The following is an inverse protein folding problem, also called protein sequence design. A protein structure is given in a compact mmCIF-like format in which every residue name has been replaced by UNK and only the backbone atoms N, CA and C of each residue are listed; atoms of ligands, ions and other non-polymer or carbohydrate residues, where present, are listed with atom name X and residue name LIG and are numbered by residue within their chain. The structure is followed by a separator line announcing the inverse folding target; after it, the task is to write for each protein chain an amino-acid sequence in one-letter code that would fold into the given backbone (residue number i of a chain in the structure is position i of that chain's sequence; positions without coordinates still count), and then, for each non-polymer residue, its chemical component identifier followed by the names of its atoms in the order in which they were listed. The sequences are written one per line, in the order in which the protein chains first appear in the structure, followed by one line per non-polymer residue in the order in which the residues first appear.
data_IF_885490955479
#
_entry.id   IF_885490955479
#
_cell.length_a   1.000
_cell.length_b   1.000
_cell.length_c   1.000
_cell.angle_alpha   90.00
_cell.angle_beta   90.00
_cell.angle_gamma   90.00
#
_symmetry.space_group_name_H-M   'P 1'
#
loop_
_entity.id
_entity.type
_entity.pdbx_description
1 polymer ?
#
# COMPACT_ATOMS: atom_id res chain seq x y z
N UNK A 1 -26.11 -9.10 6.37
CA UNK A 1 -27.24 -7.78 6.02
C UNK A 1 -26.39 -6.52 6.03
N UNK A 2 -26.75 -5.12 5.19
CA UNK A 2 -25.87 -4.11 5.57
C UNK A 2 -26.82 -3.58 7.28
N UNK A 3 -25.71 -3.14 7.73
CA UNK A 3 -25.77 -2.42 9.33
C UNK A 3 -26.35 -3.70 10.48
N UNK A 4 -25.88 -4.73 10.19
CA UNK A 4 -26.32 -5.82 10.91
C UNK A 4 -24.79 -6.24 11.70
N UNK A 5 -24.91 -5.82 13.14
CA UNK A 5 -23.58 -6.34 13.81
C UNK A 5 -22.97 -7.58 14.24
N UNK A 6 -21.72 -8.01 13.66
CA UNK A 6 -20.65 -9.16 13.54
C UNK A 6 -19.60 -9.23 14.62
N UNK A 7 -19.42 -10.06 15.34
CA UNK A 7 -18.72 -9.94 16.30
C UNK A 7 -17.08 -10.90 14.95
N UNK A 8 -15.61 -10.74 15.65
CA UNK A 8 -14.20 -11.29 15.42
C UNK A 8 -14.79 -12.99 15.15
N UNK A 9 -14.93 -13.76 14.03
CA UNK A 9 -15.07 -14.74 13.94
C UNK A 9 -16.24 -15.35 13.38
N UNK A 10 -17.70 -14.48 13.14
CA UNK A 10 -18.05 -14.47 12.32
C UNK A 10 -18.31 -14.65 11.02
N UNK A 11 -19.24 -15.24 10.63
CA UNK A 11 -19.14 -15.77 9.38
C UNK A 11 -20.03 -14.96 8.58
N UNK A 12 -19.63 -13.84 7.84
CA UNK A 12 -20.21 -13.33 6.88
C UNK A 12 -21.17 -13.41 5.77
N UNK A 13 -20.45 -14.29 4.85
CA UNK A 13 -20.77 -14.98 3.60
C UNK A 13 -19.99 -16.16 3.23
N UNK A 14 -20.11 -16.85 2.34
CA UNK A 14 -19.56 -17.76 1.38
C UNK A 14 -18.90 -16.93 0.14
N UNK A 15 -17.25 -17.21 -0.19
CA UNK A 15 -16.63 -16.86 -1.30
C UNK A 15 -17.07 -16.86 -2.25
N UNK A 16 -17.46 -16.40 -3.64
CA UNK A 16 -17.91 -16.88 -4.69
C UNK A 16 -16.83 -15.92 -6.01
N UNK A 17 -17.12 -16.46 -7.39
CA UNK A 17 -16.46 -16.03 -8.49
C UNK A 17 -17.89 -14.96 -8.81
N UNK A 18 -18.27 -14.16 -8.60
CA UNK A 18 -19.56 -13.63 -9.03
C UNK A 18 -18.88 -12.61 -10.07
N UNK A 19 -19.29 -12.10 -11.06
CA UNK A 19 -18.81 -10.52 -11.94
C UNK A 19 -17.38 -11.09 -12.81
N UNK A 20 -16.79 -10.56 -13.37
CA UNK A 20 -15.43 -10.95 -13.80
C UNK A 20 -14.54 -11.33 -13.18
N UNK A 21 -14.09 -12.48 -12.49
CA UNK A 21 -13.28 -13.42 -11.59
C UNK A 21 -12.62 -14.14 -12.53
N UNK A 22 -11.80 -14.43 -12.04
CA UNK A 22 -10.72 -15.73 -12.24
C UNK A 22 -11.05 -17.03 -11.86
N UNK A 23 -11.46 -16.53 -10.94
CA UNK A 23 -12.03 -17.92 -9.15
C UNK A 23 -12.56 -17.44 -8.23
N UNK A 24 -13.24 -17.93 -6.79
CA UNK A 24 -13.14 -17.32 -5.61
C UNK A 24 -12.49 -16.22 -5.20
N UNK A 25 -12.78 -15.41 -4.32
CA UNK A 25 -12.14 -14.26 -4.05
C UNK A 25 -13.13 -13.70 -2.87
N UNK A 26 -12.23 -12.86 -1.83
CA UNK A 26 -13.27 -11.87 -1.31
C UNK A 26 -12.89 -10.76 -2.20
N UNK A 27 -13.32 -9.47 -2.52
CA UNK A 27 -13.36 -7.94 -2.73
C UNK A 27 -13.29 -7.43 -1.64
N UNK A 28 -12.51 -6.53 -0.89
CA UNK A 28 -12.83 -5.93 0.32
C UNK A 28 -12.27 -3.75 -0.83
N UNK A 29 -13.06 -3.26 0.16
CA UNK A 29 -12.99 -1.67 -0.43
C UNK A 29 -13.05 -0.75 0.72
N UNK A 30 -12.20 0.32 0.80
CA UNK A 30 -12.83 1.19 1.89
C UNK A 30 -13.06 2.65 1.13
N UNK A 31 -14.06 3.34 1.38
CA UNK A 31 -14.58 4.43 0.57
C UNK A 31 -14.47 5.29 1.99
N UNK A 32 -14.09 6.54 1.27
CA UNK A 32 -14.61 7.32 2.45
C UNK A 32 -15.07 8.96 1.65
N UNK A 33 -15.96 9.26 2.82
CA UNK A 33 -17.10 10.09 2.46
C UNK A 33 -18.16 9.67 1.15
N UNK A 34 -18.30 9.49 -0.01
CA UNK A 34 -19.16 9.14 -0.21
C UNK A 34 -18.98 7.65 -1.21
N UNK A 35 -20.62 6.95 -1.03
CA UNK A 35 -20.35 5.50 -1.57
C UNK A 35 -20.66 5.51 -3.04
N UNK A 36 -18.80 5.52 -3.35
CA UNK A 36 -18.93 5.55 -4.97
C UNK A 36 -17.07 5.02 -5.51
N UNK A 37 -17.13 4.75 -6.59
CA UNK A 37 -16.12 4.38 -6.95
C UNK A 37 -14.79 5.44 -6.91
N UNK A 38 -15.35 6.78 -6.93
CA UNK A 38 -13.59 7.85 -7.05
C UNK A 38 -13.41 8.15 -5.35
N UNK A 39 -14.19 7.36 -4.33
CA UNK A 39 -14.12 7.85 -2.71
C UNK A 39 -12.77 5.99 -2.20
N UNK A 40 -12.85 5.61 -3.04
CA UNK A 40 -12.14 3.89 -3.05
C UNK A 40 -10.60 5.02 -2.52
N UNK A 41 -10.16 3.88 -1.26
CA UNK A 41 -8.83 4.56 -0.63
C UNK A 41 -8.17 2.68 -0.52
N UNK A 42 -6.83 2.76 -0.61
CA UNK A 42 -5.93 1.89 -0.02
C UNK A 42 -6.63 0.73 1.13
N UNK A 43 -6.93 -0.08 1.52
CA UNK A 43 -8.15 -1.10 2.22
C UNK A 43 -6.21 -1.16 3.21
N UNK A 44 -5.06 -1.24 2.70
CA UNK A 44 -3.61 -1.72 3.51
C UNK A 44 -3.55 -0.41 4.70
N UNK A 45 -4.26 0.85 4.76
CA UNK A 45 -3.90 1.69 5.75
C UNK A 45 -5.38 1.62 6.61
N UNK A 46 -6.00 0.93 6.77
CA UNK A 46 -7.62 0.71 7.59
C UNK A 46 -7.21 -0.44 8.04
N UNK A 47 -6.74 -1.56 7.62
CA UNK A 47 -6.89 -3.17 8.04
C UNK A 47 -5.22 -2.51 9.30
N UNK A 48 -5.79 -3.51 10.45
CA UNK A 48 -4.39 -3.82 11.36
C UNK A 48 -3.84 -4.55 10.60
N UNK A 49 -2.20 -4.21 10.76
CA UNK A 49 -1.16 -5.56 10.25
C UNK A 49 -1.08 -6.39 11.35
N UNK A 50 -0.12 -7.49 10.75
CA UNK A 50 0.00 -8.64 11.68
C UNK A 50 0.63 -8.12 12.91
N UNK A 51 0.48 -9.26 13.88
CA UNK A 51 1.03 -8.76 15.11
C UNK A 51 2.71 -8.29 15.27
N UNK A 52 3.15 -7.22 15.43
CA UNK A 52 4.15 -7.52 15.54
C UNK A 52 5.45 -6.55 14.39
N UNK A 53 4.06 -6.29 13.22
CA UNK A 53 4.57 -5.73 12.04
C UNK A 53 4.22 -4.23 11.68
N UNK A 54 4.35 -3.47 10.73
CA UNK A 54 4.01 -2.29 10.51
C UNK A 54 4.03 -2.18 9.14
N UNK A 55 2.50 -0.70 8.67
CA UNK A 55 2.57 -0.88 7.17
C UNK A 55 3.91 0.53 7.15
N UNK A 56 4.45 0.07 5.14
CA UNK A 56 4.98 1.48 4.65
C UNK A 56 3.88 2.10 3.75
N UNK A 57 4.29 3.60 3.80
CA UNK A 57 3.16 4.24 3.08
C UNK A 57 4.20 4.97 2.39
N UNK A 58 3.92 5.65 1.21
CA UNK A 58 4.84 6.70 1.04
C UNK A 58 4.23 7.50 -0.61
N UNK A 59 5.19 7.95 -0.64
CA UNK A 59 5.38 8.35 -2.51
C UNK A 59 6.34 8.61 -3.06
N UNK A 60 5.98 8.03 -4.61
CA UNK A 60 6.92 8.62 -5.61
C UNK A 60 6.91 9.61 -6.43
N UNK A 61 7.51 10.71 -6.19
CA UNK A 61 7.45 11.91 -7.06
C UNK A 61 8.03 12.39 -7.95
N UNK A 62 7.93 13.08 -8.73
CA UNK A 62 8.85 13.42 -9.66
C UNK A 62 9.86 15.23 -8.43
N UNK A 63 10.88 15.55 -9.58
CA UNK A 63 10.99 16.83 -8.83
C UNK A 63 10.10 17.84 -8.82
N UNK A 64 8.86 17.57 -9.40
CA UNK A 64 8.19 19.09 -9.67
C UNK A 64 6.81 18.42 -8.67
N UNK A 65 7.01 17.46 -8.19
CA UNK A 65 6.17 16.73 -6.92
C UNK A 65 5.07 16.05 -7.60
N UNK A 66 4.95 16.27 -9.00
CA UNK A 66 3.90 15.35 -9.08
C UNK A 66 4.00 13.49 -9.01
N UNK A 67 3.03 13.35 -8.78
CA UNK A 67 3.27 11.09 -8.54
C UNK A 67 3.71 10.88 -9.68
N UNK A 68 4.65 9.98 -9.43
CA UNK A 68 4.69 8.59 -10.56
C UNK A 68 3.85 7.49 -10.32
N UNK A 69 3.10 7.17 -11.04
CA UNK A 69 2.28 5.54 -11.53
C UNK A 69 2.91 4.72 -11.83
N UNK A 70 2.40 3.57 -11.31
CA UNK A 70 3.09 2.73 -11.88
C UNK A 70 4.37 2.34 -11.96
N UNK A 71 4.97 2.96 -11.20
CA UNK A 71 6.53 2.84 -10.12
C UNK A 71 6.76 1.56 -9.34
N UNK A 72 7.73 0.54 -10.02
CA UNK A 72 7.98 -0.32 -9.21
C UNK A 72 8.97 -0.23 -7.99
N UNK A 73 8.24 -0.40 -6.55
CA UNK A 73 9.18 -0.09 -5.80
C UNK A 73 9.38 -1.43 -4.63
N UNK A 74 10.70 -1.81 -4.28
CA UNK A 74 11.39 -2.52 -3.43
C UNK A 74 11.72 -1.69 -2.00
N UNK A 75 11.10 -2.49 -0.84
CA UNK A 75 12.43 -2.58 0.60
C UNK A 75 13.06 -3.68 0.58
N UNK A 76 14.31 -2.67 0.58
CA UNK A 76 15.48 -3.77 1.21
C UNK A 76 15.86 -3.56 2.55
N UNK A 77 16.76 -4.73 2.99
CA UNK A 77 16.67 -4.21 4.74
C UNK A 77 18.51 -4.44 4.36
N UNK A 78 18.84 -3.41 5.42
CA UNK A 78 20.21 -2.80 5.23
C UNK A 78 20.85 -4.39 5.95
N UNK A 79 21.03 -5.10 6.66
CA UNK A 79 21.44 -6.54 6.77
C UNK A 79 21.08 -7.77 5.89
N UNK A 80 20.38 -7.52 4.89
CA UNK A 80 20.11 -8.84 3.25
C UNK A 80 20.09 -7.91 2.73
N UNK A 81 21.14 -8.94 1.37
CA UNK A 81 20.96 -8.11 0.03
C UNK A 81 19.65 -8.82 -1.02
N UNK A 82 18.71 -9.33 -0.27
CA UNK A 82 17.39 -9.53 -0.91
C UNK A 82 16.56 -8.57 -0.77
N UNK A 83 15.51 -7.95 -1.72
CA UNK A 83 14.64 -7.40 -1.50
C UNK A 83 13.74 -7.92 -0.42
N UNK A 84 13.06 -7.14 0.75
CA UNK A 84 12.57 -8.09 1.91
C UNK A 84 10.57 -8.00 0.67
N UNK A 85 10.48 -7.02 0.46
CA UNK A 85 8.93 -6.84 -0.28
C UNK A 85 9.12 -6.06 -1.60
N UNK A 86 7.95 -5.92 -2.25
CA UNK A 86 7.70 -5.19 -3.49
C UNK A 86 6.48 -4.54 -3.74
N UNK A 87 5.90 -3.66 -4.05
CA UNK A 87 4.77 -2.91 -5.05
C UNK A 87 5.07 -2.61 -6.12
N UNK A 88 3.90 -1.98 -6.76
CA UNK A 88 3.81 -0.66 -7.35
C UNK A 88 3.22 0.37 -7.21
N UNK A 89 3.86 1.60 -7.20
CA UNK A 89 3.24 2.56 -7.31
C UNK A 89 1.59 2.63 -8.00
N UNK A 90 0.57 3.60 -6.98
CA UNK A 90 -0.64 3.01 -8.12
C UNK A 90 -0.66 3.41 -9.33
N UNK A 91 -1.90 2.74 -9.91
CA UNK A 91 -2.60 3.47 -11.05
C UNK A 91 -2.94 4.59 -11.44
N UNK A 92 -2.86 5.71 -12.09
CA UNK A 92 -3.92 6.47 -12.00
C UNK A 92 -5.29 6.50 -12.06
N UNK A 93 -5.91 7.27 -11.00
CA UNK A 93 -7.03 7.26 -10.18
C UNK A 93 -7.57 5.64 -9.68
N UNK A 94 -7.01 4.55 -9.47
CA UNK A 94 -6.89 3.66 -8.55
C UNK A 94 -6.00 2.82 -7.85
N UNK A 95 -6.03 2.59 -6.78
CA UNK A 95 -6.71 3.70 -6.10
C UNK A 95 -6.69 5.04 -5.64
N UNK A 96 -7.61 5.99 -5.20
CA UNK A 96 -7.44 7.14 -4.76
C UNK A 96 -6.52 7.19 -3.62
N UNK A 97 -5.11 8.38 -3.39
CA UNK A 97 -4.71 8.63 -2.41
C UNK A 97 -5.41 8.97 -1.35
N UNK A 98 -5.01 9.09 -0.06
CA UNK A 98 -5.67 9.41 1.33
C UNK A 98 -5.37 10.65 1.29
N UNK A 99 -6.54 11.67 1.83
CA UNK A 99 -6.38 13.28 1.25
C UNK A 99 -5.46 13.84 2.17
N UNK A 100 -4.77 13.06 3.25
CA UNK A 100 -4.05 13.50 4.63
C UNK A 100 -3.11 12.74 4.38
N UNK A 101 -2.55 11.86 3.93
CA UNK A 101 -1.10 11.45 3.40
C UNK A 101 -0.98 11.65 2.25
N UNK A 102 -1.56 11.10 0.92
CA UNK A 102 -1.17 11.94 -0.24
C UNK A 102 -0.16 10.86 -1.17
N UNK A 103 -0.40 9.32 -0.31
CA UNK A 103 0.15 8.08 -0.72
C UNK A 103 -0.15 7.76 -2.18
N UNK A 104 1.10 7.36 -2.79
CA UNK A 104 0.68 6.35 -4.10
C UNK A 104 1.14 4.90 -4.19
N UNK A 105 1.61 4.71 -2.70
CA UNK A 105 2.12 3.22 -2.61
C UNK A 105 2.09 2.88 -1.51
N UNK A 106 1.94 1.62 -0.89
CA UNK A 106 1.31 1.07 0.26
C UNK A 106 1.66 -0.52 0.53
N UNK A 107 2.61 -0.83 1.89
CA UNK A 107 2.86 -2.04 1.94
C UNK A 107 2.61 -2.52 3.51
N UNK A 108 1.81 -3.82 3.47
CA UNK A 108 1.83 -3.99 4.90
C UNK A 108 2.22 -5.36 5.29
N UNK A 109 2.59 -5.63 6.74
CA UNK A 109 2.94 -6.30 6.99
C UNK A 109 4.27 -6.88 7.19
N UNK A 110 5.31 -5.39 7.16
CA UNK A 110 7.04 -5.37 6.80
C UNK A 110 7.34 -5.48 8.24
N UNK A 111 8.11 -6.23 8.58
CA UNK A 111 9.16 -6.62 9.77
C UNK A 111 10.05 -5.65 10.06
N UNK A 112 9.64 -4.56 11.47
CA UNK A 112 10.78 -4.50 11.91
C UNK A 112 11.48 -3.97 11.47
N UNK A 113 12.66 -3.14 11.51
CA UNK A 113 14.27 -2.77 10.67
C UNK A 113 14.10 -1.81 10.14
N UNK A 114 15.83 -1.49 9.46
CA UNK A 114 16.01 -0.10 9.00
C UNK A 114 16.25 -1.35 7.69
N UNK A 115 15.50 -0.68 6.39
CA UNK A 115 15.50 -0.74 4.80
C UNK A 115 16.08 0.44 4.11
N UNK A 116 16.10 0.12 3.32
CA UNK A 116 16.37 0.98 1.80
C UNK A 116 15.22 0.67 0.85
N UNK A 117 14.30 2.15 0.73
CA UNK A 117 13.21 1.90 -0.05
C UNK A 117 14.10 2.38 -1.46
N UNK A 118 13.47 1.21 -2.51
CA UNK A 118 14.17 1.41 -3.86
C UNK A 118 13.07 1.81 -5.22
N UNK A 119 13.97 2.49 -5.94
CA UNK A 119 13.16 2.31 -7.25
C UNK A 119 13.95 2.84 -8.04
N UNK A 120 13.89 1.89 -9.26
CA UNK A 120 14.75 2.04 -10.58
C UNK A 120 13.43 2.44 -11.83
N UNK A 121 14.40 3.26 -12.35
CA UNK A 121 13.52 3.86 -13.53
C UNK A 121 14.16 4.44 -14.45
N UNK A 122 14.34 4.06 -15.38
CA UNK A 122 15.27 5.09 -17.32
C UNK A 122 16.93 4.39 -16.46
N UNK A 123 16.83 3.33 -16.33
CA UNK A 123 18.40 2.91 -16.10
C UNK A 123 19.14 3.50 -14.69
N UNK A 124 18.34 4.06 -13.72
CA UNK A 124 18.66 4.70 -12.32
C UNK A 124 17.90 4.06 -10.97
N UNK A 125 18.92 4.04 -10.43
CA UNK A 125 18.41 3.62 -9.26
C UNK A 125 18.18 4.91 -8.51
N UNK A 126 17.05 5.11 -7.41
CA UNK A 126 16.52 5.86 -6.42
C UNK A 126 16.26 5.91 -5.18
N UNK A 127 17.10 5.54 -3.69
CA UNK A 127 16.97 5.48 -3.00
C UNK A 127 16.59 5.75 -1.55
N UNK A 128 15.88 5.87 -0.49
CA UNK A 128 15.38 6.39 0.51
C UNK A 128 15.48 5.54 1.72
N UNK A 129 16.16 6.17 3.01
CA UNK A 129 16.03 5.51 4.07
C UNK A 129 14.99 5.39 4.96
N UNK A 130 14.28 4.33 5.42
CA UNK A 130 13.38 3.91 6.89
C UNK A 130 13.56 3.16 7.32
N UNK A 131 13.23 3.48 8.81
CA UNK A 131 12.75 2.99 9.77
C UNK A 131 11.47 2.16 10.13
N UNK A 132 11.09 1.05 9.75
CA UNK A 132 9.89 0.42 9.99
C UNK A 132 9.50 0.03 11.46
N UNK A 133 8.44 0.65 12.11
CA UNK A 133 8.37 0.34 13.52
C UNK A 133 6.93 -0.12 13.75
N UNK A 134 6.89 -1.19 14.53
CA UNK A 134 5.64 -2.17 14.49
C UNK A 134 4.31 -1.34 14.85
N UNK A 135 2.91 -1.52 14.23
CA UNK A 135 2.25 -0.90 14.92
C UNK A 135 1.15 0.35 14.04
N UNK A 136 1.82 0.73 13.32
CA UNK A 136 1.75 1.94 12.47
C UNK A 136 1.95 2.29 11.11
N UNK A 137 2.11 3.41 10.57
CA UNK A 137 2.06 3.19 9.37
C UNK A 137 3.24 3.83 9.51
N UNK A 138 4.61 3.69 8.75
CA UNK A 138 5.74 4.50 8.55
C UNK A 138 5.84 5.07 6.92
N UNK A 139 6.83 6.32 7.40
CA UNK A 139 5.99 6.92 6.03
C UNK A 139 7.70 7.10 5.07
N UNK A 140 7.47 7.22 4.07
CA UNK A 140 8.95 7.46 3.27
C UNK A 140 8.90 7.84 1.83
N UNK A 141 9.32 8.76 1.52
CA UNK A 141 8.68 9.32 0.29
C UNK A 141 10.65 9.42 -1.19
N UNK A 142 10.21 9.10 -2.44
CA UNK A 142 11.40 9.46 -2.97
C UNK A 142 11.13 10.06 -4.04
N UNK A 143 12.19 11.04 -4.30
CA UNK A 143 11.97 11.94 -5.73
C UNK A 143 13.13 11.21 -6.84
N UNK A 144 12.84 10.75 -7.66
CA UNK A 144 12.80 10.62 -9.17
C UNK A 144 12.94 11.43 -10.17
N UNK A 145 14.15 12.00 -9.72
CA UNK A 145 14.89 12.73 -10.93
C UNK A 145 15.67 12.51 -12.39
N UNK A 146 15.65 13.05 -12.86
CA UNK A 146 16.42 12.70 -14.32
C UNK A 146 18.19 12.82 -13.80
#
# INVERSE_FOLDING_TARGET
APGQRVARGDVLGLSGASGVADGPHLHLEVRVGQNNYASTRNPLLWLEPLPQTGVVAGRIVAPDGQLLFEAPISLVRVDAAAPYTATTSYAQGEPNSDSTLGENFVMDDVVPGFYQAIVETGGRRFTADLWVYPGRVNWVELVVGQ
#
